data_IF_798393288869
#
_entry.id   IF_798393288869
#
_cell.length_a   1.000
_cell.length_b   1.000
_cell.length_c   1.000
_cell.angle_alpha   90.00
_cell.angle_beta   90.00
_cell.angle_gamma   90.00
#
_symmetry.space_group_name_H-M   'P 1'
#
loop_
_entity.id
_entity.type
_entity.pdbx_description
1 polymer ?
#
# COMPACT_ATOMS: atom_id res chain seq x y z
N UNK A 1 12.83 -24.12 -8.69
CA UNK A 1 13.08 -25.15 -9.74
C UNK A 1 11.87 -25.32 -10.71
N UNK A 2 12.34 -25.55 -11.55
CA UNK A 2 11.32 -26.23 -13.20
C UNK A 2 10.65 -27.86 -12.45
N UNK A 3 9.67 -27.82 -12.13
CA UNK A 3 9.08 -29.28 -11.71
C UNK A 3 9.07 -30.06 -13.14
N UNK A 4 9.38 -30.78 -13.55
CA UNK A 4 8.96 -31.77 -14.78
C UNK A 4 7.11 -32.00 -14.78
N UNK A 5 6.75 -31.71 -15.74
CA UNK A 5 5.33 -32.59 -15.90
C UNK A 5 5.00 -32.98 -16.81
N UNK A 6 4.25 -33.87 -17.48
CA UNK A 6 3.44 -34.58 -18.38
C UNK A 6 1.59 -34.54 -18.45
N UNK A 7 1.31 -34.37 -19.54
CA UNK A 7 -0.09 -34.89 -20.09
C UNK A 7 -0.12 -36.27 -19.67
N UNK A 8 -1.77 -36.78 -19.78
CA UNK A 8 -1.98 -38.16 -19.68
C UNK A 8 -1.72 -38.61 -20.63
N UNK A 9 -1.62 -37.98 -21.41
CA UNK A 9 -1.21 -38.37 -23.25
C UNK A 9 0.48 -38.70 -23.59
N UNK A 10 1.37 -38.48 -22.43
CA UNK A 10 2.86 -38.57 -22.41
C UNK A 10 3.30 -37.39 -23.13
N UNK A 11 2.72 -36.72 -23.24
CA UNK A 11 3.14 -35.17 -23.89
C UNK A 11 3.69 -33.97 -22.93
N UNK A 12 5.16 -33.67 -22.92
CA UNK A 12 5.67 -32.62 -22.08
C UNK A 12 4.81 -31.54 -22.07
N UNK A 13 4.28 -30.72 -20.90
CA UNK A 13 3.26 -29.88 -20.58
C UNK A 13 4.04 -28.53 -19.91
N UNK A 14 4.08 -27.31 -19.93
CA UNK A 14 4.62 -26.41 -19.34
C UNK A 14 3.56 -26.33 -17.73
N UNK A 15 4.53 -26.73 -16.57
CA UNK A 15 4.06 -26.57 -15.43
C UNK A 15 3.37 -24.48 -15.66
N UNK A 16 2.56 -24.44 -14.84
CA UNK A 16 1.69 -22.71 -15.02
C UNK A 16 2.61 -22.73 -13.35
N UNK A 17 3.82 -21.20 -14.34
CA UNK A 17 3.88 -20.54 -12.51
C UNK A 17 3.01 -19.48 -12.12
N UNK A 18 3.60 -18.66 -10.92
CA UNK A 18 2.72 -17.55 -10.47
C UNK A 18 2.63 -16.34 -11.64
N UNK A 19 3.78 -16.42 -12.57
CA UNK A 19 3.83 -15.27 -13.56
C UNK A 19 2.82 -15.63 -14.75
N UNK A 20 2.02 -16.97 -15.01
CA UNK A 20 1.33 -17.35 -16.06
C UNK A 20 -0.25 -17.17 -15.46
N UNK A 21 -0.18 -16.49 -14.32
CA UNK A 21 -1.44 -15.65 -13.66
C UNK A 21 -1.61 -14.41 -15.14
N UNK A 22 -2.42 -14.12 -15.82
CA UNK A 22 -2.75 -12.98 -16.69
C UNK A 22 -2.65 -12.00 -15.42
N UNK A 23 -2.97 -12.00 -14.34
CA UNK A 23 -2.50 -10.97 -13.22
C UNK A 23 -1.73 -10.76 -12.29
N UNK A 24 -0.54 -11.39 -13.42
CA UNK A 24 0.95 -11.44 -12.79
C UNK A 24 1.33 -10.50 -12.02
N UNK A 25 1.29 -11.00 -10.60
CA UNK A 25 1.74 -9.90 -8.82
C UNK A 25 0.55 -8.82 -9.30
N UNK A 26 0.19 -8.64 -7.64
CA UNK A 26 -0.69 -7.75 -7.09
C UNK A 26 0.34 -6.52 -6.81
N UNK A 27 -0.05 -5.42 -7.30
CA UNK A 27 0.51 -4.47 -6.85
C UNK A 27 0.11 -3.87 -6.32
N UNK A 28 -0.35 -2.95 -5.12
CA UNK A 28 -0.51 -2.00 -4.05
C UNK A 28 -0.74 -1.05 -4.65
N UNK A 29 -1.93 -0.49 -5.50
CA UNK A 29 -2.18 0.89 -5.93
C UNK A 29 -2.17 1.79 -4.44
N UNK A 30 -1.81 3.23 -4.76
CA UNK A 30 -2.10 4.38 -3.93
C UNK A 30 -3.40 4.49 -3.34
N UNK A 31 -3.88 4.76 -2.47
CA UNK A 31 -5.34 5.04 -2.16
C UNK A 31 -5.88 6.81 -3.01
N UNK A 32 -6.99 6.30 -3.84
CA UNK A 32 -7.39 8.00 -3.94
C UNK A 32 -9.02 7.79 -3.26
N UNK A 33 -9.69 9.27 -4.13
CA UNK A 33 -10.86 9.48 -3.02
C UNK A 33 -12.16 8.51 -3.56
N UNK A 34 -11.61 7.86 -5.24
CA UNK A 34 -12.45 6.57 -5.60
C UNK A 34 -12.18 5.71 -5.84
N UNK A 35 -11.00 4.84 -4.89
CA UNK A 35 -10.48 3.71 -5.41
C UNK A 35 -9.41 3.02 -4.07
N UNK A 36 -9.92 2.10 -3.24
CA UNK A 36 -9.42 1.70 -2.25
C UNK A 36 -7.93 0.88 -2.91
N UNK A 37 -7.02 1.77 -1.78
CA UNK A 37 -5.54 1.75 -2.09
C UNK A 37 -4.63 1.59 -0.64
N UNK A 38 -3.68 1.32 -0.87
CA UNK A 38 -2.35 1.62 0.10
C UNK A 38 -2.25 3.09 0.97
N UNK A 39 -1.88 3.52 2.28
CA UNK A 39 -1.35 4.42 2.59
C UNK A 39 -0.08 4.21 2.63
N UNK A 40 0.91 5.35 3.40
CA UNK A 40 2.41 5.17 4.43
C UNK A 40 1.87 5.18 5.91
N UNK A 41 2.66 5.10 6.94
CA UNK A 41 2.52 5.12 8.14
C UNK A 41 3.04 7.09 8.11
N UNK A 42 2.28 7.52 8.99
CA UNK A 42 2.45 9.49 8.58
C UNK A 42 3.95 9.38 9.78
N UNK A 43 4.79 10.05 9.83
CA UNK A 43 5.66 10.39 10.94
C UNK A 43 5.08 10.89 12.12
N UNK A 44 5.57 10.29 13.39
CA UNK A 44 5.32 10.67 14.94
C UNK A 44 4.54 12.31 14.75
N UNK A 45 3.64 12.52 15.18
CA UNK A 45 3.22 13.82 16.03
C UNK A 45 2.95 13.77 17.38
N UNK A 46 3.85 14.24 17.98
CA UNK A 46 3.94 14.45 19.61
C UNK A 46 1.93 15.11 20.10
N UNK A 47 1.86 14.82 21.58
CA UNK A 47 1.17 15.04 21.93
C UNK A 47 0.99 16.52 22.20
N UNK A 48 -0.27 17.25 21.69
CA UNK A 48 -0.11 18.95 22.02
C UNK A 48 -0.26 19.22 23.39
N UNK A 49 0.83 20.27 24.03
CA UNK A 49 0.90 20.87 25.27
C UNK A 49 0.57 22.19 25.41
N UNK A 50 -0.37 22.55 24.22
CA UNK A 50 -0.71 23.97 24.39
C UNK A 50 -1.77 24.45 24.95
N UNK A 51 -1.55 25.81 25.40
CA UNK A 51 -2.22 26.46 26.69
C UNK A 51 -3.11 27.89 26.20
N UNK A 52 -2.79 27.43 24.96
CA UNK A 52 -3.63 28.58 24.49
C UNK A 52 -4.52 28.37 22.66
N UNK A 53 -4.86 28.66 21.84
CA UNK A 53 -5.45 28.69 20.70
C UNK A 53 -4.36 28.51 19.77
N UNK A 54 -3.86 29.49 19.88
CA UNK A 54 -2.43 29.63 18.79
C UNK A 54 -1.42 28.36 18.32
N UNK A 55 -1.58 27.91 19.93
CA UNK A 55 -0.86 26.42 19.55
C UNK A 55 -1.48 25.06 19.30
N UNK A 56 -2.95 25.32 19.98
CA UNK A 56 -3.51 24.29 19.15
C UNK A 56 -3.42 24.42 17.68
N UNK A 57 -3.77 25.57 17.32
CA UNK A 57 -3.69 25.72 15.62
C UNK A 57 -2.22 25.32 15.42
N UNK A 58 -0.95 25.57 15.50
CA UNK A 58 -0.31 24.76 15.13
C UNK A 58 0.18 23.67 15.32
N UNK A 59 -0.11 22.82 16.23
CA UNK A 59 -0.01 21.58 16.29
C UNK A 59 -0.84 20.64 15.36
N UNK A 60 -2.15 21.43 15.54
CA UNK A 60 -3.14 21.02 14.03
C UNK A 60 -2.28 20.88 12.94
N UNK A 61 -2.26 22.14 12.03
CA UNK A 61 -1.51 22.12 10.72
C UNK A 61 -0.02 21.27 10.37
N UNK A 62 0.59 21.22 12.00
CA UNK A 62 1.97 20.12 11.95
C UNK A 62 0.73 18.88 11.80
N UNK A 63 -0.18 18.48 12.40
CA UNK A 63 -0.30 17.11 12.34
C UNK A 63 -1.13 17.27 10.62
N UNK A 64 -1.85 17.63 10.50
CA UNK A 64 -2.56 17.99 8.59
C UNK A 64 -1.28 18.34 7.91
N UNK A 65 -0.08 18.14 7.88
CA UNK A 65 0.80 18.14 6.64
C UNK A 65 1.63 17.26 6.81
N UNK A 66 1.47 16.35 7.77
CA UNK A 66 1.72 14.94 7.99
C UNK A 66 1.26 13.91 7.48
N UNK A 67 -0.27 14.16 7.75
CA UNK A 67 -1.27 12.98 6.95
C UNK A 67 -1.26 13.55 5.42
N UNK A 68 -1.19 14.39 5.03
CA UNK A 68 -1.14 14.88 3.50
C UNK A 68 0.52 14.53 2.86
N UNK A 69 1.07 14.25 4.09
CA UNK A 69 2.93 13.76 3.53
C UNK A 69 2.46 12.29 3.03
N UNK A 70 1.69 11.18 4.00
CA UNK A 70 1.63 9.87 4.03
C UNK A 70 0.38 9.37 3.00
N UNK A 71 -0.37 10.77 2.45
CA UNK A 71 -1.43 10.32 1.47
C UNK A 71 -2.37 9.83 2.15
N UNK A 72 -2.93 10.53 3.14
CA UNK A 72 -3.75 10.11 4.20
C UNK A 72 -5.37 10.52 3.81
N UNK A 73 -4.84 12.22 3.04
CA UNK A 73 -6.18 13.21 3.16
C UNK A 73 -5.72 13.82 1.29
#
# INVERSE_FOLDING_TARGET
MTTKCMSVGGYPVTVATPEDIEEGGYTLPAATTATIGGVKKMTTQAASTATDVAGVVTDLNALITKLTTAGMM
#
